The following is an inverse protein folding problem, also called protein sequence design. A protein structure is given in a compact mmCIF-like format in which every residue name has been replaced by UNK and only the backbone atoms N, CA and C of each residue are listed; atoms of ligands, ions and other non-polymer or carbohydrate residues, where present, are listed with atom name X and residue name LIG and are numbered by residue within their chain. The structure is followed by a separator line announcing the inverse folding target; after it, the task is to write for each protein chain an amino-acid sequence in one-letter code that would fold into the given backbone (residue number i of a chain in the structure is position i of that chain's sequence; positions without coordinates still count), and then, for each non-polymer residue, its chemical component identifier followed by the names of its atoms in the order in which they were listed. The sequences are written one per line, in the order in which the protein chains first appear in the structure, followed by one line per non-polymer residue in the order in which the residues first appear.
data_IF_540378943970
#
_entry.id   IF_540378943970
#
_cell.length_a   1.000
_cell.length_b   1.000
_cell.length_c   1.000
_cell.angle_alpha   90.00
_cell.angle_beta   90.00
_cell.angle_gamma   90.00
#
_symmetry.space_group_name_H-M   'P 1'
#
loop_
_entity.id
_entity.type
_entity.pdbx_description
1 polymer ?
#
# COMPACT_ATOMS: atom_id res chain seq x y z
N UNK A 1 2.79 26.80 9.45
CA UNK A 1 3.75 26.35 8.68
C UNK A 1 3.21 25.40 7.47
N UNK A 2 3.50 25.62 6.15
CA UNK A 2 3.49 24.28 5.08
C UNK A 2 5.26 23.39 5.26
N UNK A 3 4.42 22.09 5.12
CA UNK A 3 5.68 21.19 5.25
C UNK A 3 6.04 21.56 3.84
N UNK A 4 7.52 20.81 3.28
CA UNK A 4 7.79 20.84 1.85
C UNK A 4 6.96 19.60 1.10
N UNK A 5 6.73 19.24 0.12
CA UNK A 5 6.59 17.94 -0.44
C UNK A 5 7.49 17.04 -1.00
N UNK A 6 7.57 15.76 -0.35
CA UNK A 6 8.65 14.82 -0.76
C UNK A 6 8.19 13.59 -1.52
N UNK A 7 8.85 12.74 -2.26
CA UNK A 7 8.32 12.04 -3.07
C UNK A 7 8.36 10.49 -2.35
N UNK A 8 7.40 9.82 -2.38
CA UNK A 8 6.62 8.71 -1.71
C UNK A 8 7.71 7.87 -1.44
N UNK A 9 8.84 7.70 -2.32
CA UNK A 9 9.57 6.54 -2.82
C UNK A 9 10.93 6.50 -2.28
N UNK A 10 11.70 8.00 -2.78
CA UNK A 10 12.89 7.83 -1.81
C UNK A 10 13.21 9.38 -1.28
N UNK A 11 12.17 10.27 -0.59
CA UNK A 11 12.17 10.65 0.51
C UNK A 11 12.78 12.50 -0.18
N UNK A 12 13.20 12.33 -1.03
CA UNK A 12 13.53 13.61 -2.10
C UNK A 12 12.58 14.50 -1.84
N UNK A 13 12.98 16.37 -1.52
CA UNK A 13 12.32 17.22 -1.35
C UNK A 13 12.26 17.52 -3.03
N UNK A 14 10.54 17.59 -3.22
CA UNK A 14 9.85 18.36 -4.42
C UNK A 14 10.23 19.60 -4.69
N UNK A 15 10.93 19.76 -5.71
CA UNK A 15 10.96 21.53 -6.13
C UNK A 15 9.90 22.16 -6.13
N UNK A 16 9.76 23.11 -5.56
CA UNK A 16 8.46 24.22 -5.22
C UNK A 16 7.91 24.93 -6.87
N UNK A 17 8.70 24.60 -7.12
CA UNK A 17 8.57 25.30 -8.86
C UNK A 17 7.38 23.89 -9.91
N UNK A 18 7.90 22.84 -9.86
CA UNK A 18 7.31 21.43 -9.94
C UNK A 18 5.80 21.43 -9.46
N UNK A 19 4.98 21.31 -10.69
CA UNK A 19 3.36 21.38 -10.65
C UNK A 19 2.86 20.38 -11.29
N UNK A 20 1.92 19.88 -10.80
CA UNK A 20 1.02 18.58 -11.93
C UNK A 20 -0.08 18.96 -12.74
N UNK A 21 0.12 20.53 -13.24
CA UNK A 21 -0.24 21.06 -14.37
C UNK A 21 0.59 21.34 -15.79
N UNK A 22 2.02 20.99 -14.81
CA UNK A 22 3.07 21.61 -16.01
C UNK A 22 3.50 20.42 -16.86
N UNK A 23 4.09 21.29 -17.71
CA UNK A 23 4.47 20.37 -19.06
C UNK A 23 6.08 19.73 -18.85
N UNK A 24 6.80 19.92 -17.97
CA UNK A 24 8.20 19.37 -17.39
C UNK A 24 8.78 18.06 -17.45
N UNK A 25 9.61 17.47 -17.61
CA UNK A 25 9.42 16.29 -17.39
C UNK A 25 9.41 15.73 -15.94
N UNK A 26 9.81 16.71 -14.65
CA UNK A 26 9.58 16.54 -13.53
C UNK A 26 8.08 17.02 -13.05
N UNK A 27 7.17 17.94 -13.41
CA UNK A 27 5.82 17.95 -13.58
C UNK A 27 4.76 16.85 -14.08
N UNK A 28 5.69 16.11 -15.01
CA UNK A 28 4.59 14.44 -15.24
C UNK A 28 5.12 13.39 -14.60
N UNK A 29 6.33 14.05 -13.94
CA UNK A 29 6.62 12.60 -12.64
C UNK A 29 6.02 13.01 -11.03
N UNK A 30 5.39 14.45 -10.87
CA UNK A 30 4.83 14.72 -9.69
C UNK A 30 3.53 13.92 -9.44
N UNK A 31 3.75 13.37 -8.33
CA UNK A 31 4.37 13.73 -7.06
C UNK A 31 5.58 12.74 -7.01
N UNK A 32 6.41 12.25 -7.36
CA UNK A 32 7.48 12.13 -7.48
C UNK A 32 8.49 13.04 -8.42
N UNK A 33 10.02 12.51 -7.22
CA UNK A 33 11.11 13.63 -8.04
C UNK A 33 11.85 12.96 -9.31
N UNK A 34 10.81 12.09 -9.89
CA UNK A 34 11.67 11.47 -11.14
C UNK A 34 10.82 10.24 -12.13
N UNK A 35 10.89 10.04 -13.30
CA UNK A 35 10.34 9.10 -13.59
C UNK A 35 10.53 7.66 -13.22
N UNK A 36 11.60 7.55 -12.71
CA UNK A 36 12.02 6.18 -11.62
C UNK A 36 11.42 5.91 -11.07
N UNK A 37 10.87 6.47 -10.13
CA UNK A 37 10.51 6.89 -8.80
C UNK A 37 9.02 6.70 -8.77
N UNK A 38 8.63 6.79 -10.05
CA UNK A 38 7.27 6.54 -10.91
C UNK A 38 6.85 5.16 -11.08
N UNK A 39 7.90 4.76 -11.87
CA UNK A 39 7.85 3.36 -12.15
C UNK A 39 8.35 2.22 -11.02
N UNK A 40 8.98 2.92 -9.85
CA UNK A 40 9.01 2.16 -8.75
C UNK A 40 7.84 1.66 -8.01
N UNK A 41 7.52 2.96 -8.01
CA UNK A 41 5.58 3.22 -7.42
C UNK A 41 4.84 2.12 -8.21
N UNK A 42 4.59 2.28 -9.66
CA UNK A 42 3.80 1.11 -10.06
C UNK A 42 4.26 -0.17 -10.13
N UNK A 43 5.84 -0.48 -10.01
CA UNK A 43 5.82 -1.84 -9.71
C UNK A 43 5.56 -2.25 -7.78
N UNK A 44 5.01 -2.17 -7.14
CA UNK A 44 4.78 -1.96 -6.31
C UNK A 44 3.48 -2.15 -6.20
N UNK A 45 3.17 -1.52 -6.48
CA UNK A 45 1.42 -1.99 -6.89
C UNK A 45 1.54 -2.70 -7.47
N UNK A 46 1.81 -3.46 -9.08
CA UNK A 46 1.79 -4.12 -9.50
C UNK A 46 1.73 -5.59 -8.88
N UNK A 47 2.65 -5.60 -7.73
CA UNK A 47 3.20 -6.85 -7.24
C UNK A 47 2.06 -6.93 -5.64
N UNK A 48 1.49 -6.00 -5.46
CA UNK A 48 0.58 -6.16 -4.19
C UNK A 48 1.25 -5.37 -2.91
N UNK A 49 2.27 -4.89 -3.44
CA UNK A 49 3.31 -4.21 -1.95
C UNK A 49 2.09 -3.35 -0.79
N UNK A 50 1.30 -3.04 -1.55
CA UNK A 50 0.64 -1.87 -0.89
C UNK A 50 -0.82 -2.79 0.09
N UNK A 51 -0.63 -2.76 1.43
CA UNK A 51 -1.94 -3.33 1.90
C UNK A 51 -2.46 -2.63 3.36
N UNK A 52 -3.46 -2.33 3.18
CA UNK A 52 -4.77 -1.59 4.34
C UNK A 52 -4.37 -2.68 5.38
N UNK A 53 -4.04 -2.70 6.65
CA UNK A 53 -3.84 -4.00 7.30
C UNK A 53 -4.44 -3.33 8.77
N UNK A 54 -5.48 -3.93 9.05
CA UNK A 54 -5.61 -3.94 10.66
C UNK A 54 -5.18 -4.98 11.30
N UNK A 55 -5.21 -4.61 12.64
CA UNK A 55 -4.78 -5.59 13.78
C UNK A 55 -5.48 -6.93 13.97
N UNK A 56 -5.06 -8.01 14.00
CA UNK A 56 -5.92 -9.09 13.77
C UNK A 56 -5.93 -9.44 15.26
N UNK A 57 -7.80 -9.33 16.11
CA UNK A 57 -7.77 -8.96 17.41
C UNK A 57 -8.84 -9.89 17.45
N UNK A 58 -8.97 -10.90 18.72
CA UNK A 58 -9.72 -12.00 19.20
C UNK A 58 -11.00 -11.19 18.43
N UNK A 59 -11.62 -10.00 19.29
CA UNK A 59 -12.78 -9.73 18.86
C UNK A 59 -13.35 -9.40 17.45
N UNK A 60 -11.89 -8.70 16.64
CA UNK A 60 -12.09 -8.50 15.28
C UNK A 60 -12.95 -10.61 14.67
N UNK A 61 -11.74 -11.19 15.37
CA UNK A 61 -11.97 -12.54 14.04
C UNK A 61 -13.36 -13.53 14.80
N UNK A 62 -13.82 -13.03 16.11
CA UNK A 62 -14.96 -13.26 16.27
C UNK A 62 -15.96 -12.74 15.52
N UNK A 63 -15.93 -11.67 15.41
CA UNK A 63 -16.66 -10.91 14.38
C UNK A 63 -16.93 -11.48 12.92
N UNK A 64 -15.69 -11.67 12.65
CA UNK A 64 -15.69 -12.15 10.99
C UNK A 64 -16.09 -13.97 11.12
N UNK A 65 -15.92 -14.36 12.09
CA UNK A 65 -15.98 -15.75 11.96
C UNK A 65 -17.62 -16.37 12.29
N UNK A 66 -18.41 -14.84 13.40
CA UNK A 66 -19.34 -15.18 13.51
C UNK A 66 -20.16 -16.44 14.64
N UNK A 67 -21.40 -16.79 14.80
CA UNK A 67 -21.16 -18.16 15.09
C UNK A 67 -21.64 -19.70 13.68
N UNK A 68 -20.85 -18.90 12.64
CA UNK A 68 -20.94 -19.46 11.42
C UNK A 68 -19.77 -21.26 11.96
N UNK A 69 -20.63 -22.40 11.57
CA UNK A 69 -19.80 -22.81 12.36
C UNK A 69 -18.70 -23.81 11.28
N UNK A 70 -19.09 -23.76 10.00
CA UNK A 70 -18.62 -24.14 8.65
C UNK A 70 -17.65 -22.69 8.32
N UNK A 71 -17.52 -21.39 8.84
CA UNK A 71 -16.43 -20.87 9.38
C UNK A 71 -14.72 -21.04 10.29
N UNK A 72 -15.89 -21.47 11.32
CA UNK A 72 -14.94 -22.14 12.22
C UNK A 72 -14.07 -23.32 12.30
N UNK A 73 -14.57 -24.24 11.46
CA UNK A 73 -14.10 -25.79 11.05
C UNK A 73 -13.19 -24.98 10.17
N UNK A 74 -13.81 -24.36 9.12
CA UNK A 74 -12.33 -24.40 7.82
C UNK A 74 -11.32 -23.25 8.26
N UNK A 75 -11.72 -22.31 9.42
CA UNK A 75 -10.15 -21.71 10.06
C UNK A 75 -9.40 -23.25 10.83
N UNK A 76 -9.98 -23.83 11.43
CA UNK A 76 -9.35 -24.99 12.19
C UNK A 76 -8.48 -25.78 11.69
N UNK A 77 -9.31 -26.18 10.67
CA UNK A 77 -8.44 -27.46 9.58
C UNK A 77 -7.55 -26.32 8.65
N UNK A 78 -7.40 -25.40 8.93
CA UNK A 78 -6.47 -24.30 7.97
C UNK A 78 -4.76 -24.80 8.78
N UNK A 79 -3.76 -25.72 7.97
CA UNK A 79 -2.50 -25.78 8.24
C UNK A 79 -1.80 -24.77 8.16
N UNK A 80 -1.26 -23.93 9.15
CA UNK A 80 -0.61 -22.67 9.28
C UNK A 80 0.78 -22.83 8.51
N UNK A 81 1.23 -24.12 8.38
CA UNK A 81 2.71 -24.19 7.49
C UNK A 81 2.25 -24.63 6.00
N UNK A 82 1.11 -24.31 5.30
CA UNK A 82 0.61 -24.79 3.78
C UNK A 82 0.61 -23.52 2.89
N UNK A 83 2.18 -23.70 2.29
CA UNK A 83 2.32 -22.15 1.43
C UNK A 83 1.56 -22.27 0.18
N UNK A 84 0.29 -23.42 0.00
CA UNK A 84 -0.82 -22.62 -1.53
C UNK A 84 -2.32 -22.28 -0.25
N UNK A 85 -2.13 -22.55 0.47
CA UNK A 85 -3.59 -21.79 1.45
C UNK A 85 -4.87 -20.56 0.87
#
# INVERSE_FOLDING_TARGET
MIAPRTCPICDATIPPDVRPEGDSPADRAFPFCSERCRNVDLLRWSQGKYAITEPLTPDRLLHELGDDPEAIEQLLARDPDDPDA
#
